data_IF_537848160425
#
_entry.id   IF_537848160425
#
_cell.length_a   1.000
_cell.length_b   1.000
_cell.length_c   1.000
_cell.angle_alpha   90.00
_cell.angle_beta   90.00
_cell.angle_gamma   90.00
#
_symmetry.space_group_name_H-M   'P 1'
#
loop_
_entity.id
_entity.type
_entity.pdbx_description
1 polymer ?
#
# COMPACT_ATOMS: atom_id res chain seq x y z
N UNK A 1 2.77 17.87 -7.86
CA UNK A 1 3.02 16.82 -7.50
C UNK A 1 2.63 15.53 -8.88
N UNK A 2 2.95 14.62 -8.62
CA UNK A 2 3.29 13.21 -9.63
C UNK A 2 1.64 12.42 -8.74
N UNK A 3 1.72 11.96 -7.35
CA UNK A 3 0.50 11.90 -6.59
C UNK A 3 0.37 13.40 -5.77
N UNK A 4 -1.13 13.67 -5.75
CA UNK A 4 -1.23 14.92 -4.68
C UNK A 4 -2.26 14.22 -3.81
N UNK A 5 -2.47 15.66 -2.68
CA UNK A 5 -2.76 15.16 -1.49
C UNK A 5 -4.12 15.02 -1.76
N UNK A 6 -5.24 14.74 -1.60
CA UNK A 6 -6.65 14.51 -1.59
C UNK A 6 -7.18 14.80 0.11
N UNK A 7 -7.65 16.02 0.41
CA UNK A 7 -8.26 16.46 1.18
C UNK A 7 -9.79 15.95 1.68
N UNK A 8 -10.00 15.72 2.77
CA UNK A 8 -11.74 14.65 3.00
C UNK A 8 -12.44 15.73 2.59
N UNK A 9 -12.58 16.77 2.16
CA UNK A 9 -13.10 18.18 1.64
C UNK A 9 -13.16 18.31 0.10
N UNK A 10 -12.44 17.97 -0.36
CA UNK A 10 -12.04 17.73 -1.93
C UNK A 10 -12.52 16.50 -2.49
N UNK A 11 -13.95 16.72 -2.84
CA UNK A 11 -14.61 15.43 -3.06
C UNK A 11 -13.50 14.77 -4.70
N UNK A 12 -13.72 13.29 -4.45
CA UNK A 12 -12.49 12.36 -5.23
C UNK A 12 -12.93 12.53 -6.39
N UNK A 13 -12.39 13.42 -7.63
CA UNK A 13 -12.83 13.69 -8.75
C UNK A 13 -11.89 12.37 -9.55
N UNK A 14 -12.70 11.17 -9.34
CA UNK A 14 -12.12 9.34 -10.04
C UNK A 14 -12.03 9.68 -11.20
N UNK A 15 -10.99 10.74 -11.78
CA UNK A 15 -10.41 10.34 -13.22
C UNK A 15 -8.87 9.87 -13.28
N UNK A 16 -9.67 8.55 -13.63
CA UNK A 16 -8.06 7.84 -14.80
C UNK A 16 -7.37 8.74 -15.61
N UNK A 17 -6.13 9.05 -15.60
CA UNK A 17 -5.44 9.56 -16.59
C UNK A 17 -3.79 9.30 -16.61
N UNK A 18 -3.47 9.39 -17.66
CA UNK A 18 -2.15 9.35 -18.78
C UNK A 18 -1.16 10.72 -17.77
N UNK A 19 -0.28 10.00 -16.95
CA UNK A 19 0.98 11.32 -16.70
C UNK A 19 1.94 11.16 -17.22
N UNK A 20 3.01 12.43 -17.83
CA UNK A 20 4.08 12.00 -18.23
C UNK A 20 4.85 11.75 -17.16
N UNK A 21 6.12 11.52 -17.00
CA UNK A 21 7.13 11.51 -15.90
C UNK A 21 8.28 12.13 -16.22
N UNK A 22 9.05 13.23 -16.18
CA UNK A 22 9.79 13.82 -16.52
C UNK A 22 10.67 14.15 -15.21
N UNK A 23 11.92 13.44 -15.20
CA UNK A 23 12.59 13.40 -16.61
C UNK A 23 13.02 12.48 -17.64
N UNK A 24 12.27 10.93 -16.94
CA UNK A 24 12.37 9.75 -17.39
C UNK A 24 11.58 9.76 -18.90
N UNK A 25 10.95 10.69 -19.17
CA UNK A 25 10.14 10.97 -20.62
C UNK A 25 8.88 9.59 -21.00
N UNK A 26 8.68 8.91 -19.38
CA UNK A 26 7.33 7.65 -19.48
C UNK A 26 6.26 8.37 -19.66
N UNK A 27 5.54 7.93 -19.86
CA UNK A 27 3.93 7.84 -19.58
C UNK A 27 3.41 6.73 -18.29
N UNK A 28 2.47 7.18 -18.09
CA UNK A 28 2.09 6.22 -16.56
C UNK A 28 0.45 6.47 -16.67
N UNK A 29 0.50 5.24 -16.69
CA UNK A 29 -1.49 5.71 -16.54
C UNK A 29 -2.01 4.93 -14.94
N UNK A 30 -2.32 6.61 -14.35
CA UNK A 30 -2.45 6.73 -12.97
C UNK A 30 -4.29 6.25 -13.01
N UNK A 31 -4.41 5.73 -11.90
CA UNK A 31 -5.90 5.43 -11.72
C UNK A 31 -6.21 5.53 -9.66
N UNK A 32 -7.06 6.39 -9.58
CA UNK A 32 -7.51 6.54 -8.37
C UNK A 32 -9.20 5.99 -8.39
N UNK A 33 -8.85 4.69 -6.90
CA UNK A 33 -9.93 4.10 -6.79
C UNK A 33 -9.81 3.76 -5.18
N UNK A 34 -11.24 3.57 -4.76
CA UNK A 34 -10.88 2.60 -3.63
C UNK A 34 -10.84 1.21 -3.73
N UNK A 35 -10.29 1.35 -2.81
CA UNK A 35 -9.21 -0.31 -2.97
C UNK A 35 -10.66 -1.15 -2.04
N UNK A 36 -10.83 -2.76 -1.77
CA UNK A 36 -11.40 -3.59 -1.60
C UNK A 36 -10.96 -4.26 -0.94
N UNK A 37 -11.09 -5.19 0.26
CA UNK A 37 -10.41 -6.42 1.00
C UNK A 37 -10.46 -7.23 0.01
N UNK A 38 -10.93 -7.33 -1.15
CA UNK A 38 -10.18 -8.14 -2.31
C UNK A 38 -8.60 -7.80 -2.55
N UNK A 39 -8.65 -6.38 -2.69
CA UNK A 39 -7.51 -6.15 -3.37
C UNK A 39 -6.22 -6.59 -2.30
N UNK A 40 -6.80 -6.30 -1.05
CA UNK A 40 -5.73 -6.60 0.13
C UNK A 40 -5.09 -8.13 0.29
N UNK A 41 -6.36 -8.75 -0.29
CA UNK A 41 -6.04 -10.39 -0.01
C UNK A 41 -5.38 -10.91 -1.08
N UNK A 42 -5.25 -9.73 -2.52
CA UNK A 42 -4.55 -10.55 -3.53
C UNK A 42 -2.73 -10.59 -3.03
N UNK A 43 -2.24 -9.80 -2.02
CA UNK A 43 -1.22 -8.87 -2.16
C UNK A 43 -1.15 -9.51 -0.64
N UNK A 44 -1.70 -10.06 0.23
CA UNK A 44 -1.15 -10.25 1.87
C UNK A 44 -0.15 -11.17 1.90
N UNK A 45 0.13 -12.20 1.29
CA UNK A 45 1.17 -13.39 1.35
C UNK A 45 2.77 -12.28 1.05
N UNK A 46 2.49 -10.88 0.24
CA UNK A 46 4.02 -10.11 0.01
C UNK A 46 4.16 -9.57 1.53
N UNK A 47 3.12 -9.19 1.89
CA UNK A 47 3.20 -8.32 3.27
C UNK A 47 3.55 -9.49 3.98
N UNK A 48 3.03 -10.56 4.47
CA UNK A 48 3.68 -11.39 5.69
C UNK A 48 4.77 -11.50 5.19
N UNK A 49 5.40 -12.52 4.12
CA UNK A 49 6.29 -13.24 3.60
C UNK A 49 7.10 -12.60 3.29
N UNK A 50 7.12 -11.71 2.31
CA UNK A 50 7.95 -10.95 1.31
C UNK A 50 9.37 -10.27 2.17
N UNK A 51 11.03 -10.40 1.96
CA UNK A 51 11.41 -9.48 1.66
C UNK A 51 11.31 -8.12 0.91
N UNK A 52 11.80 -6.67 1.75
CA UNK A 52 11.71 -5.98 0.83
C UNK A 52 13.11 -6.27 -0.47
N UNK A 53 12.35 -5.23 -1.68
CA UNK A 53 13.93 -5.28 -2.59
C UNK A 53 13.65 -6.29 -3.51
N UNK A 54 13.23 -7.26 -2.68
CA UNK A 54 12.82 -9.07 -3.29
C UNK A 54 11.63 -9.11 -4.67
N UNK A 55 12.25 -9.98 -5.54
CA UNK A 55 11.23 -10.21 -6.64
C UNK A 55 10.75 -11.53 -6.66
N UNK A 56 9.41 -11.77 -6.61
CA UNK A 56 8.39 -13.19 -6.00
C UNK A 56 7.29 -12.82 -7.14
N UNK A 57 7.49 -14.67 -7.80
CA UNK A 57 6.26 -15.03 -8.30
C UNK A 57 4.74 -15.21 -7.55
N UNK A 58 4.24 -15.27 -7.60
CA UNK A 58 2.84 -15.56 -7.38
C UNK A 58 2.87 -17.31 -6.93
N UNK A 59 3.09 -17.59 -5.60
CA UNK A 59 3.06 -18.91 -4.81
C UNK A 59 1.73 -19.23 -5.09
N UNK A 60 1.59 -20.46 -5.45
CA UNK A 60 0.33 -21.27 -5.65
C UNK A 60 -0.31 -21.33 -4.24
N UNK A 61 -1.81 -21.36 -4.44
CA UNK A 61 -2.56 -21.60 -3.23
C UNK A 61 -2.40 -22.91 -2.03
N UNK A 62 -1.83 -23.58 -2.54
CA UNK A 62 -1.42 -24.71 -1.83
C UNK A 62 0.13 -24.55 -0.73
N UNK A 63 0.95 -23.82 -1.40
CA UNK A 63 1.95 -23.32 -0.85
C UNK A 63 1.48 -22.72 -0.06
N UNK A 64 0.97 -21.56 -0.06
CA UNK A 64 0.36 -20.49 0.91
C UNK A 64 0.01 -20.70 1.75
N UNK A 65 -1.10 -22.24 1.56
CA UNK A 65 -1.97 -22.74 2.69
C UNK A 65 -1.17 -23.71 3.69
N UNK A 66 0.09 -24.39 3.30
CA UNK A 66 1.13 -24.83 4.17
C UNK A 66 2.09 -23.71 4.99
N UNK A 67 2.55 -22.60 4.48
CA UNK A 67 2.85 -21.73 4.88
C UNK A 67 1.69 -20.97 6.30
N UNK A 68 0.74 -20.76 5.63
CA UNK A 68 -0.33 -20.44 6.77
C UNK A 68 -0.35 -21.53 8.40
N UNK A 69 -0.36 -23.08 7.48
CA UNK A 69 -0.30 -23.75 8.62
C UNK A 69 0.87 -24.20 9.83
N UNK A 70 1.99 -24.12 9.12
CA UNK A 70 3.06 -23.86 9.87
C UNK A 70 3.21 -22.73 10.83
N UNK A 71 2.71 -21.57 10.67
CA UNK A 71 2.46 -20.48 11.79
C UNK A 71 1.67 -21.00 12.53
N UNK A 72 0.52 -21.64 12.18
CA UNK A 72 -1.03 -21.85 13.29
C UNK A 72 0.16 -23.07 14.19
N UNK A 73 0.98 -23.41 13.31
CA UNK A 73 1.75 -24.98 14.42
C UNK A 73 2.79 -24.30 15.25
N UNK A 74 3.13 -22.78 15.44
CA UNK A 74 4.31 -22.34 16.09
C UNK A 74 5.44 -22.52 15.76
N UNK A 75 5.54 -23.10 14.19
CA UNK A 75 6.69 -23.21 13.39
C UNK A 75 7.39 -22.23 12.80
N UNK A 76 8.74 -21.48 12.68
CA UNK A 76 9.00 -20.07 11.70
C UNK A 76 8.39 -20.93 10.09
N UNK A 77 7.24 -19.59 9.65
CA UNK A 77 7.17 -19.92 8.39
C UNK A 77 8.21 -19.87 7.48
N UNK A 78 8.06 -20.74 6.26
CA UNK A 78 9.28 -21.04 5.15
C UNK A 78 9.41 -19.66 4.36
N UNK A 79 10.49 -19.46 4.33
CA UNK A 79 10.40 -17.94 3.27
C UNK A 79 9.97 -18.19 2.01
N UNK A 80 9.35 -16.95 1.20
CA UNK A 80 8.93 -16.88 0.14
C UNK A 80 10.17 -17.67 -1.25
N UNK A 81 9.79 -18.74 -1.87
CA UNK A 81 10.86 -18.80 -2.65
C UNK A 81 11.79 -17.67 -3.27
N UNK A 82 13.19 -17.51 -3.08
CA UNK A 82 13.90 -16.42 -3.83
C UNK A 82 13.64 -16.73 -5.12
N UNK A 83 12.72 -16.22 -6.36
CA UNK A 83 13.49 -16.49 -7.85
C UNK A 83 14.12 -15.48 -8.15
N UNK A 84 14.78 -16.33 -9.33
CA UNK A 84 15.94 -15.49 -10.06
C UNK A 84 14.82 -14.41 -11.24
N UNK A 85 14.00 -14.19 -10.33
CA UNK A 85 13.09 -12.77 -11.35
C UNK A 85 13.69 -11.89 -11.71
N UNK A 86 13.48 -11.54 -12.91
CA UNK A 86 13.83 -10.37 -13.06
C UNK A 86 13.07 -9.60 -13.91
N UNK A 87 12.67 -8.30 -13.08
CA UNK A 87 11.81 -7.58 -14.10
C UNK A 87 11.67 -6.71 -15.48
N UNK A 88 11.08 -6.93 -16.03
CA UNK A 88 10.84 -6.37 -17.71
C UNK A 88 10.70 -4.96 -17.37
N UNK A 89 11.34 -3.72 -18.22
CA UNK A 89 10.66 -2.56 -18.29
C UNK A 89 8.89 -2.62 -18.88
N UNK A 90 7.68 -2.09 -18.76
CA UNK A 90 6.69 -1.93 -18.94
C UNK A 90 6.77 -0.45 -19.93
N UNK A 91 6.05 -0.59 -21.03
CA UNK A 91 5.89 0.96 -21.52
C UNK A 91 4.78 1.33 -21.16
N UNK A 92 4.53 1.47 -20.90
CA UNK A 92 2.79 2.43 -19.65
C UNK A 92 2.75 1.72 -18.69
N UNK A 93 3.19 2.15 -17.28
CA UNK A 93 3.36 1.34 -16.24
C UNK A 93 1.36 1.78 -15.54
N UNK A 94 1.29 1.38 -14.85
CA UNK A 94 0.24 1.54 -14.30
C UNK A 94 0.59 2.11 -12.60
N UNK A 95 -0.13 2.82 -12.53
CA UNK A 95 0.22 3.37 -10.85
C UNK A 95 -1.50 3.59 -10.27
N UNK A 96 -2.00 2.92 -9.09
CA UNK A 96 -2.49 2.86 -8.53
C UNK A 96 -2.17 4.26 -7.00
N UNK A 97 -2.88 5.00 -7.37
CA UNK A 97 -2.49 6.17 -5.98
C UNK A 97 -4.23 5.93 -5.37
N UNK A 98 -3.73 4.95 -4.17
CA UNK A 98 -4.55 4.72 -2.97
C UNK A 98 -4.95 5.47 -2.04
N UNK A 99 -5.42 5.32 -0.84
CA UNK A 99 -5.92 6.44 0.20
C UNK A 99 -4.17 6.12 0.47
N UNK A 100 -3.93 5.31 1.31
CA UNK A 100 -2.52 5.49 1.77
C UNK A 100 -1.06 6.47 1.06
N UNK A 101 -1.66 7.14 -0.23
CA UNK A 101 -1.09 7.55 -1.08
C UNK A 101 -1.37 9.58 -1.21
N UNK A 102 -2.21 9.50 -0.96
CA UNK A 102 -3.49 10.20 -1.33
C UNK A 102 -3.55 11.13 -0.10
N UNK A 103 -4.19 10.24 1.11
CA UNK A 103 -4.44 11.41 2.19
C UNK A 103 -3.22 11.82 3.09
N UNK A 104 -3.52 13.05 3.56
CA UNK A 104 -2.39 13.91 3.96
C UNK A 104 -2.23 13.57 5.31
N UNK A 105 -1.18 13.64 6.41
CA UNK A 105 -1.49 13.28 7.99
C UNK A 105 -2.19 14.31 8.87
N UNK A 106 -1.92 15.59 7.91
CA UNK A 106 -2.54 16.92 8.86
C UNK A 106 -4.89 16.66 8.08
N UNK A 107 -5.07 15.22 7.84
CA UNK A 107 -6.25 15.20 6.86
C UNK A 107 -7.66 16.06 7.88
N UNK A 108 -8.70 16.63 7.54
CA UNK A 108 -9.96 17.10 8.20
C UNK A 108 -10.25 16.10 9.09
N UNK A 109 -10.45 15.84 9.89
CA UNK A 109 -11.52 15.39 11.04
C UNK A 109 -12.96 15.83 11.55
N UNK A 110 -13.89 14.78 10.89
CA UNK A 110 -15.52 15.16 10.76
C UNK A 110 -16.02 14.92 12.26
N UNK A 111 -15.48 14.03 13.35
CA UNK A 111 -15.85 13.39 14.32
C UNK A 111 -14.52 14.39 15.80
N UNK A 112 -15.77 15.17 16.56
CA UNK A 112 -15.48 15.95 17.38
C UNK A 112 -16.40 15.23 18.55
N UNK A 113 -15.13 14.34 19.71
CA UNK A 113 -15.85 13.57 20.71
C UNK A 113 -15.90 14.61 21.82
N UNK A 114 -14.98 15.46 21.50
CA UNK A 114 -15.01 16.22 22.92
C UNK A 114 -16.27 17.45 23.15
N UNK A 115 -16.39 18.18 23.97
CA UNK A 115 -17.41 19.30 24.71
C UNK A 115 -16.95 20.37 23.31
N UNK A 116 -16.36 20.13 22.62
CA UNK A 116 -15.54 21.53 21.70
C UNK A 116 -16.64 22.02 20.80
N UNK A 117 -17.57 20.20 20.58
CA UNK A 117 -18.72 21.37 19.76
C UNK A 117 -19.63 22.28 20.39
N UNK A 118 -19.35 22.79 21.33
CA UNK A 118 -20.68 23.62 22.15
C UNK A 118 -19.86 25.17 22.20
N UNK A 119 -18.68 25.47 21.75
CA UNK A 119 -18.47 26.37 21.38
C UNK A 119 -18.49 27.05 19.95
N UNK A 120 -18.71 26.37 19.11
CA UNK A 120 -19.09 26.97 17.66
C UNK A 120 -20.65 26.36 17.41
N UNK A 121 -21.90 26.85 18.19
CA UNK A 121 -23.14 27.06 18.25
C UNK A 121 -23.24 28.22 17.84
N UNK A 122 -23.17 27.79 15.93
CA UNK A 122 -23.23 28.77 15.17
C UNK A 122 -22.95 27.88 13.91
N UNK A 123 -23.60 27.17 13.38
CA UNK A 123 -24.53 26.17 12.36
C UNK A 123 -24.33 24.89 11.58
N UNK A 124 -25.60 24.37 11.51
CA UNK A 124 -26.26 22.93 11.40
C UNK A 124 -25.10 22.60 10.25
N UNK A 125 -24.45 21.96 10.53
CA UNK A 125 -23.35 21.02 9.36
C UNK A 125 -22.03 20.45 10.05
N UNK A 126 -22.12 19.69 9.66
CA UNK A 126 -20.66 18.75 10.59
C UNK A 126 -19.48 19.28 10.37
N UNK A 127 -19.13 20.30 11.18
CA UNK A 127 -17.71 21.25 10.71
C UNK A 127 -16.82 20.29 11.23
N UNK A 128 -15.82 20.21 10.66
CA UNK A 128 -14.60 19.84 10.88
C UNK A 128 -13.63 20.53 12.29
N UNK A 129 -13.39 19.87 13.25
CA UNK A 129 -12.68 20.63 14.58
C UNK A 129 -11.24 20.80 14.60
N UNK A 130 -10.61 21.47 14.32
CA UNK A 130 -9.49 22.08 14.12
C UNK A 130 -8.50 21.66 15.24
N UNK A 131 -8.69 21.67 16.52
CA UNK A 131 -8.17 21.27 17.81
C UNK A 131 -8.07 19.41 17.63
N UNK A 132 -8.80 18.93 17.30
CA UNK A 132 -9.50 17.42 16.96
C UNK A 132 -8.37 17.24 15.85
N UNK A 133 -8.33 17.58 14.79
CA UNK A 133 -7.71 17.45 13.32
C UNK A 133 -5.99 17.82 14.11
N UNK A 134 -5.70 19.11 15.00
CA UNK A 134 -4.63 19.17 15.40
C UNK A 134 -3.80 18.08 16.34
N UNK A 135 -4.40 17.12 16.96
CA UNK A 135 -4.30 16.42 18.35
C UNK A 135 -3.94 15.14 17.52
N UNK A 136 -4.43 15.09 16.40
CA UNK A 136 -4.56 13.75 15.93
C UNK A 136 -3.43 13.37 15.21
N UNK A 137 -3.31 14.84 13.95
CA UNK A 137 -2.51 14.78 13.45
C UNK A 137 -0.73 14.84 14.27
N UNK A 138 -0.47 15.25 15.08
CA UNK A 138 0.70 15.31 16.11
C UNK A 138 0.93 13.83 16.45
N UNK A 139 -0.21 13.42 17.02
CA UNK A 139 -0.21 11.89 17.43
C UNK A 139 0.25 11.13 16.23
N UNK A 140 -0.22 10.90 15.22
CA UNK A 140 0.06 10.28 13.84
C UNK A 140 2.13 11.11 13.44
N UNK A 141 2.04 11.73 13.55
CA UNK A 141 3.56 12.44 13.30
C UNK A 141 4.52 11.96 14.48
N UNK A 142 4.09 11.42 15.41
CA UNK A 142 4.73 10.69 16.70
C UNK A 142 4.56 9.67 16.38
N UNK A 143 4.16 9.06 15.59
CA UNK A 143 3.81 7.18 15.03
C UNK A 143 4.96 6.88 14.22
N UNK A 144 5.54 5.98 14.17
CA UNK A 144 6.37 5.53 13.46
C UNK A 144 5.53 4.72 12.77
N UNK A 145 5.47 5.28 11.22
CA UNK A 145 4.85 4.47 10.08
C UNK A 145 5.51 4.05 8.78
N UNK A 146 4.82 2.77 8.51
CA UNK A 146 5.77 1.93 7.25
C UNK A 146 4.64 1.98 5.83
N UNK A 147 4.82 2.53 5.10
CA UNK A 147 4.34 2.77 3.94
C UNK A 147 4.69 1.17 3.04
N UNK A 148 3.89 0.34 2.63
CA UNK A 148 4.28 -0.44 2.04
C UNK A 148 3.64 -0.65 0.74
N UNK A 149 4.57 -0.79 -0.54
CA UNK A 149 4.52 -0.80 -1.76
C UNK A 149 4.47 -1.79 -2.22
N UNK A 150 3.70 -2.08 -3.10
CA UNK A 150 3.68 -3.49 -4.11
C UNK A 150 4.04 -3.40 -5.36
N UNK A 151 4.86 -2.92 -6.02
CA UNK A 151 5.33 -3.30 -6.97
C UNK A 151 4.82 -4.45 -8.18
N UNK A 152 4.62 -4.54 -9.43
CA UNK A 152 4.39 -5.30 -10.53
C UNK A 152 5.38 -4.94 -11.56
N UNK A 153 5.57 -6.20 -11.89
CA UNK A 153 6.76 -6.32 -13.41
C UNK A 153 5.84 -7.47 -14.30
N UNK A 154 6.77 -7.90 -15.20
CA UNK A 154 6.58 -8.64 -16.50
C UNK A 154 8.17 -9.49 -15.93
N UNK A 155 7.81 -11.23 -15.43
CA UNK A 155 9.07 -11.39 -15.67
C UNK A 155 10.04 -11.80 -17.01
N UNK A 156 11.21 -11.40 -17.16
CA UNK A 156 12.03 -11.68 -18.34
C UNK A 156 12.32 -12.63 -18.71
N UNK A 157 11.62 -13.12 -19.98
CA UNK A 157 12.50 -14.75 -20.44
C UNK A 157 14.10 -14.33 -20.70
N UNK A 158 14.54 -15.62 -20.21
CA UNK A 158 15.59 -16.10 -20.84
C UNK A 158 15.85 -16.69 -22.18
N UNK A 159 16.20 -16.14 -22.76
CA UNK A 159 16.20 -16.17 -24.29
C UNK A 159 16.34 -17.78 -24.91
N UNK A 160 15.46 -18.42 -25.56
CA UNK A 160 15.88 -19.29 -26.21
C UNK A 160 16.02 -20.64 -25.68
N UNK A 161 15.18 -21.93 -26.01
CA UNK A 161 15.20 -23.21 -26.22
C UNK A 161 14.82 -23.36 -27.41
N UNK A 162 15.50 -24.04 -28.56
CA UNK A 162 15.11 -23.94 -29.70
C UNK A 162 14.29 -25.53 -30.11
N UNK A 163 12.42 -25.66 -29.34
CA UNK A 163 12.14 -26.32 -29.80
C UNK A 163 10.55 -25.91 -29.14
N UNK A 164 10.23 -26.21 -30.27
CA UNK A 164 8.00 -26.15 -30.32
C UNK A 164 7.29 -26.08 -29.36
N UNK A 165 6.73 -25.40 -28.70
CA UNK A 165 5.30 -25.74 -28.88
C UNK A 165 4.96 -25.69 -27.37
N UNK A 166 5.23 -24.51 -26.70
CA UNK A 166 4.57 -24.22 -25.34
C UNK A 166 4.30 -23.03 -25.05
N UNK A 167 3.19 -22.08 -24.96
CA UNK A 167 2.79 -20.58 -24.40
C UNK A 167 3.57 -20.03 -23.75
N UNK A 168 4.52 -19.75 -23.75
CA UNK A 168 5.52 -18.82 -23.02
C UNK A 168 4.29 -18.00 -22.50
N UNK A 169 4.02 -18.09 -21.19
CA UNK A 169 3.27 -17.57 -20.68
C UNK A 169 3.82 -16.35 -19.75
N UNK A 170 3.86 -14.77 -20.50
CA UNK A 170 4.41 -13.88 -19.42
C UNK A 170 4.03 -13.91 -17.92
N UNK A 171 4.65 -14.28 -17.36
CA UNK A 171 4.09 -14.18 -16.00
C UNK A 171 4.52 -13.27 -15.09
N UNK A 172 3.73 -12.69 -14.13
CA UNK A 172 3.66 -11.53 -13.55
C UNK A 172 4.30 -11.49 -12.23
N UNK A 173 4.95 -11.13 -11.88
CA UNK A 173 5.87 -10.83 -10.79
C UNK A 173 5.89 -9.44 -9.78
N UNK A 174 6.41 -9.68 -8.84
CA UNK A 174 6.07 -9.41 -7.77
C UNK A 174 7.05 -8.57 -6.68
N UNK A 175 7.15 -7.16 -6.23
CA UNK A 175 8.37 -6.41 -5.16
C UNK A 175 7.43 -6.06 -4.23
N UNK A 176 7.88 -6.12 -2.80
CA UNK A 176 7.34 -4.93 -1.59
C UNK A 176 8.69 -4.15 -1.40
N UNK A 177 8.12 -2.94 -1.67
CA UNK A 177 9.11 -1.69 -0.97
C UNK A 177 9.01 -1.16 0.14
N UNK A 178 9.39 -1.13 0.99
CA UNK A 178 8.59 -0.01 2.59
C UNK A 178 8.93 1.10 2.76
N UNK A 179 8.41 2.22 3.15
CA UNK A 179 9.10 3.95 3.65
C UNK A 179 8.45 3.87 4.44
N UNK A 180 9.32 5.01 5.29
CA UNK A 180 8.54 5.69 6.23
C UNK A 180 8.22 6.63 6.74
N UNK A 181 7.60 7.40 5.31
CA UNK A 181 6.63 8.71 5.17
C UNK A 181 6.23 8.50 3.76
N UNK A 182 4.85 9.14 3.60
CA UNK A 182 4.14 9.20 2.44
C UNK A 182 5.02 9.74 1.64
N UNK A 183 5.94 10.79 1.38
CA UNK A 183 6.58 11.98 0.48
C UNK A 183 7.89 10.48 -0.04
N UNK A 184 8.28 9.81 1.37
CA UNK A 184 9.35 9.13 0.78
C UNK A 184 8.76 8.34 -0.49
N UNK A 185 7.84 7.33 0.05
CA UNK A 185 6.70 6.00 -0.95
C UNK A 185 6.33 7.02 -2.16
N UNK A 186 6.19 8.05 -2.26
CA UNK A 186 5.58 9.12 -3.68
C UNK A 186 6.86 9.13 -4.73
N UNK A 187 7.66 9.44 -3.56
CA UNK A 187 9.13 9.53 -4.45
C UNK A 187 10.09 8.53 -5.12
N UNK A 188 9.58 6.79 -4.04
CA UNK A 188 10.28 6.11 -4.67
C UNK A 188 9.14 5.21 -5.68
N UNK A 189 7.88 5.67 -5.92
CA UNK A 189 6.85 5.54 -6.81
C UNK A 189 7.38 5.99 -8.43
N UNK A 190 7.32 7.29 -8.21
CA UNK A 190 8.48 8.52 -8.95
C UNK A 190 9.48 7.87 -9.53
N UNK A 191 10.38 7.39 -8.69
CA UNK A 191 11.56 7.05 -9.67
C UNK A 191 11.70 5.30 -10.26
N UNK A 192 11.15 4.63 -9.23
CA UNK A 192 10.75 3.11 -9.63
C UNK A 192 9.89 3.07 -10.90
N UNK A 193 8.12 3.91 -11.05
CA UNK A 193 7.51 4.03 -12.14
C UNK A 193 8.55 4.33 -13.70
N UNK A 194 9.06 5.50 -13.31
CA UNK A 194 9.91 6.23 -14.47
C UNK A 194 10.70 5.77 -14.88
N UNK A 195 11.59 5.64 -14.10
CA UNK A 195 13.07 4.50 -14.34
C UNK A 195 13.12 3.78 -15.02
N UNK A 196 12.50 2.19 -13.92
CA UNK A 196 12.32 1.08 -14.57
C UNK A 196 11.15 0.62 -14.81
N UNK A 197 10.01 1.55 -15.42
CA UNK A 197 8.89 1.15 -15.96
C UNK A 197 7.62 0.17 -15.31
N UNK A 198 7.80 -0.42 -13.86
CA UNK A 198 7.38 -0.86 -12.93
C UNK A 198 5.87 -0.10 -12.48
N UNK A 199 4.87 -1.39 -12.16
CA UNK A 199 3.68 -0.94 -11.90
C UNK A 199 3.65 -1.03 -10.97
N UNK A 200 2.99 0.23 -10.09
CA UNK A 200 2.23 0.27 -8.40
C UNK A 200 1.31 -0.51 -8.54
N UNK A 201 0.66 -1.66 -7.86
CA UNK A 201 -0.38 -2.53 -8.01
C UNK A 201 -1.37 -2.71 -6.79
N UNK A 202 -0.62 -2.21 -5.72
CA UNK A 202 -1.37 -2.26 -4.37
C UNK A 202 -0.35 -1.08 -3.06
N UNK A 203 -0.98 -0.64 -2.34
CA UNK A 203 -0.28 0.34 -1.37
C UNK A 203 -1.09 0.33 -0.14
N UNK A 204 -0.26 0.23 0.86
CA UNK A 204 -1.13 0.58 2.50
C UNK A 204 0.06 1.33 3.48
N UNK A 205 -0.32 1.37 4.31
CA UNK A 205 0.38 1.75 5.09
C UNK A 205 -0.53 1.32 7.03
N UNK A 206 0.83 1.11 7.76
CA UNK A 206 0.38 0.23 9.00
C UNK A 206 1.66 1.29 10.37
N UNK A 207 1.97 0.88 11.43
CA UNK A 207 2.54 1.31 12.20
C UNK A 207 3.79 0.45 12.08
N UNK A 208 5.25 1.29 11.64
CA UNK A 208 6.26 -0.04 12.60
C UNK A 208 6.21 -0.83 13.39
N UNK A 209 5.73 -0.46 14.29
CA UNK A 209 5.94 -1.43 15.65
C UNK A 209 5.39 -2.41 15.45
N UNK A 210 4.38 -2.58 15.05
CA UNK A 210 3.30 -3.60 14.76
C UNK A 210 4.00 -4.57 14.14
N UNK A 211 4.77 -6.31 14.64
CA UNK A 211 4.85 -7.24 13.71
C UNK A 211 3.75 -7.89 13.54
N UNK A 212 3.85 -8.05 12.17
CA UNK A 212 2.68 -8.64 11.36
C UNK A 212 2.45 -10.59 11.74
N UNK A 213 3.88 -10.91 12.41
CA UNK A 213 4.29 -12.43 13.07
C UNK A 213 3.88 -12.31 14.64
N UNK A 214 3.82 -11.05 15.65
CA UNK A 214 3.41 -11.23 16.80
C UNK A 214 1.77 -11.09 16.98
N UNK A 215 1.35 -10.21 16.11
CA UNK A 215 -0.59 -10.54 15.63
C UNK A 215 -1.06 -11.18 15.11
N UNK A 216 -0.57 -12.59 14.75
CA UNK A 216 -1.25 -13.76 14.51
C UNK A 216 -1.54 -13.77 12.59
N UNK A 217 -0.97 -12.66 12.41
CA UNK A 217 -1.13 -12.16 10.94
C UNK A 217 -2.16 -11.68 10.39
N UNK A 218 -3.34 -11.23 11.32
CA UNK A 218 -4.38 -10.99 10.49
C UNK A 218 -4.20 -9.15 10.55
N UNK A 219 -4.76 -8.93 9.74
CA UNK A 219 -4.67 -7.34 8.88
C UNK A 219 -6.61 -6.83 9.39
N UNK A 220 -6.70 -5.66 10.19
CA UNK A 220 -7.69 -5.20 10.09
C UNK A 220 -7.24 -3.70 9.55
N UNK A 221 -8.45 -3.33 8.40
CA UNK A 221 -8.76 -2.27 7.59
C UNK A 221 -9.12 -1.12 8.81
N UNK A 222 -8.54 0.05 8.50
CA UNK A 222 -9.19 1.29 9.25
C UNK A 222 -9.70 2.30 8.10
N UNK A 223 -10.37 2.66 8.13
CA UNK A 223 -11.14 3.95 7.59
C UNK A 223 -10.61 5.46 7.34
N UNK A 224 -9.47 5.81 8.53
CA UNK A 224 -8.83 7.00 8.68
C UNK A 224 -7.61 6.72 9.00
N UNK A 225 -6.78 7.20 8.50
CA UNK A 225 -5.30 7.12 8.93
C UNK A 225 -4.89 7.48 10.39
N UNK A 226 -5.45 8.56 10.38
CA UNK A 226 -5.04 8.95 12.19
C UNK A 226 -5.73 7.70 13.21
N UNK A 227 -6.25 7.06 12.82
CA UNK A 227 -6.79 5.67 13.44
C UNK A 227 -5.56 4.45 13.83
N UNK A 228 -3.95 4.91 13.20
CA UNK A 228 -3.07 4.28 12.92
C UNK A 228 -2.69 4.59 14.31
N UNK A 229 -2.57 5.70 14.58
CA UNK A 229 -1.97 6.66 15.64
C UNK A 229 -2.70 6.33 17.15
N UNK A 230 -4.00 5.87 16.94
CA UNK A 230 -4.94 5.46 18.33
C UNK A 230 -4.35 4.44 19.09
N UNK A 231 -4.44 4.16 20.05
CA UNK A 231 -3.82 3.00 20.90
C UNK A 231 -4.76 1.37 20.37
N UNK A 232 -3.92 0.55 20.52
CA UNK A 232 -5.08 -0.69 20.45
C UNK A 232 -5.71 -1.63 21.28
N UNK A 233 -6.83 -0.95 20.94
CA UNK A 233 -8.11 -2.18 21.32
C UNK A 233 -7.92 -3.33 21.80
N UNK A 234 -6.89 -4.24 20.14
CA UNK A 234 -6.92 -5.27 19.66
C UNK A 234 -5.54 -5.74 19.45
N UNK A 235 -5.24 -6.35 20.52
CA UNK A 235 -3.82 -7.41 20.04
C UNK A 235 -3.87 -8.25 19.43
N UNK A 236 -4.95 -8.64 18.43
CA UNK A 236 -4.93 -9.95 17.93
C UNK A 236 -4.78 -9.52 16.25
N UNK A 237 -5.13 -8.29 15.88
CA UNK A 237 -4.88 -7.72 14.59
C UNK A 237 -3.80 -6.58 14.48
N UNK A 238 -3.32 -6.40 12.93
CA UNK A 238 -2.48 -5.57 12.72
C UNK A 238 -3.46 -4.08 11.89
N UNK A 239 -3.50 -3.02 12.39
CA UNK A 239 -4.24 -2.12 11.89
C UNK A 239 -3.63 -1.93 10.28
N UNK A 240 -4.46 -1.50 9.11
CA UNK A 240 -3.89 -1.05 8.21
C UNK A 240 -4.74 -0.37 7.28
N UNK A 241 -4.60 0.69 6.67
CA UNK A 241 -5.04 1.85 6.10
C UNK A 241 -4.64 1.69 4.32
N UNK A 242 -5.77 1.82 3.83
CA UNK A 242 -5.76 2.00 2.18
C UNK A 242 -6.58 1.62 1.69
#
# INVERSE_FOLDING_TARGET
AFIPANYFDEGISSHSRIVRMLPFRRNAFVTLHRAQATDLKAFEWLLKYASTETWYEKPSNAVLKRMKHAELAGNPADELPVSSARATEMQTPKVWMSAALTTPADDDVSECSAEHAAENIALSFPQTCQQCTDAKSEALEATDLVYCLVFSSLQAHDYIAPSGGSSNSVRPIYMLAKCGSREAAVAEIFHTTGLNGWSLVFSCVMRADESIEERGGKFRRVDNLWILADGDDDEESVKIFY
#
